data_IF_599714794227
#
_entry.id   IF_599714794227
#
_cell.length_a   1.000
_cell.length_b   1.000
_cell.length_c   1.000
_cell.angle_alpha   90.00
_cell.angle_beta   90.00
_cell.angle_gamma   90.00
#
_symmetry.space_group_name_H-M   'P 1'
#
loop_
_entity.id
_entity.type
_entity.pdbx_description
1 polymer ?
#
# COMPACT_ATOMS: atom_id res chain seq x y z
N UNK A 1 -11.32 -3.10 -8.08
CA UNK A 1 -10.95 -3.57 -8.99
C UNK A 1 -10.15 -2.26 -9.63
N UNK A 2 -9.08 -2.64 -10.69
CA UNK A 2 -8.20 -1.38 -11.35
C UNK A 2 -9.37 -1.35 -12.82
N UNK A 3 -9.38 0.02 -12.97
CA UNK A 3 -9.74 0.27 -14.55
C UNK A 3 -8.62 0.50 -15.68
N UNK A 4 -8.85 0.74 -17.12
CA UNK A 4 -8.03 -0.10 -18.03
C UNK A 4 -8.30 0.66 -18.77
N UNK A 5 -7.83 1.65 -19.51
CA UNK A 5 -7.32 1.96 -20.94
C UNK A 5 -6.97 1.63 -21.48
N UNK A 6 -7.09 0.60 -22.69
CA UNK A 6 -6.74 0.25 -24.01
C UNK A 6 -6.15 0.87 -24.95
N UNK A 7 -5.25 0.99 -25.18
CA UNK A 7 -4.52 2.20 -26.47
C UNK A 7 -3.80 1.28 -27.45
N UNK A 8 -4.34 1.25 -28.19
CA UNK A 8 -3.76 0.35 -29.72
C UNK A 8 -3.27 1.10 -30.49
N UNK A 9 -2.32 0.90 -30.94
CA UNK A 9 -1.16 1.91 -31.51
C UNK A 9 0.08 0.74 -32.32
N UNK A 10 0.30 2.06 -34.07
CA UNK A 10 1.18 0.80 -34.27
C UNK A 10 2.96 0.88 -33.72
N UNK A 11 3.35 -0.03 -33.19
CA UNK A 11 4.45 -0.07 -32.44
C UNK A 11 5.50 0.91 -33.12
N UNK A 12 5.75 1.41 -34.37
CA UNK A 12 6.55 2.21 -34.82
C UNK A 12 6.61 3.75 -34.50
N UNK A 13 5.03 4.03 -34.45
CA UNK A 13 4.70 5.04 -33.72
C UNK A 13 4.43 5.71 -32.21
N UNK A 14 5.33 4.52 -31.49
CA UNK A 14 4.89 4.70 -30.16
C UNK A 14 6.18 5.92 -29.61
N UNK A 15 5.41 6.92 -28.90
CA UNK A 15 6.37 7.97 -28.62
C UNK A 15 7.67 8.19 -28.18
N UNK A 16 8.61 8.55 -27.91
CA UNK A 16 9.50 8.61 -26.75
C UNK A 16 9.02 9.56 -25.68
N UNK A 17 9.87 9.56 -24.70
CA UNK A 17 9.29 10.65 -23.42
C UNK A 17 9.00 12.23 -24.17
N UNK A 18 10.35 12.76 -24.53
CA UNK A 18 10.69 13.68 -25.29
C UNK A 18 9.22 14.20 -26.15
N UNK A 19 8.72 13.41 -27.00
CA UNK A 19 7.75 13.71 -28.01
C UNK A 19 6.33 13.51 -27.12
N UNK A 20 6.40 12.52 -26.60
CA UNK A 20 4.93 12.45 -25.59
C UNK A 20 4.96 13.50 -24.79
N UNK A 21 5.70 14.31 -24.38
CA UNK A 21 5.79 15.23 -23.31
C UNK A 21 4.95 16.44 -24.22
N UNK A 22 6.27 16.43 -25.43
CA UNK A 22 5.31 17.79 -26.27
C UNK A 22 4.18 17.84 -26.94
N UNK A 23 3.54 16.26 -27.11
CA UNK A 23 2.10 16.13 -27.58
C UNK A 23 1.55 16.88 -26.33
N UNK A 24 1.27 16.46 -24.81
CA UNK A 24 0.98 16.64 -23.80
C UNK A 24 0.74 18.31 -23.77
N UNK A 25 1.96 18.88 -23.60
CA UNK A 25 1.98 20.35 -23.62
C UNK A 25 1.02 21.02 -24.78
N UNK A 26 1.00 20.55 -26.16
CA UNK A 26 0.57 21.19 -27.01
C UNK A 26 -1.19 21.10 -26.78
N UNK A 27 -1.82 20.10 -25.83
CA UNK A 27 -3.14 20.04 -25.20
C UNK A 27 -3.02 20.80 -24.43
N UNK A 28 -2.34 21.78 -23.87
CA UNK A 28 -2.82 22.38 -23.11
C UNK A 28 -3.02 21.92 -21.43
N UNK A 29 -2.45 20.56 -21.15
CA UNK A 29 -2.17 19.93 -20.04
C UNK A 29 -1.29 20.01 -19.29
N UNK A 30 -1.40 20.51 -18.00
CA UNK A 30 -0.55 20.58 -16.76
C UNK A 30 -0.01 19.13 -16.53
N UNK A 31 0.45 18.18 -17.13
CA UNK A 31 1.06 16.65 -16.85
C UNK A 31 2.58 16.73 -17.04
N UNK A 32 3.54 16.70 -15.90
CA UNK A 32 4.87 16.14 -16.72
C UNK A 32 4.85 14.70 -16.65
N UNK A 33 5.48 13.76 -17.28
CA UNK A 33 5.89 12.67 -17.28
C UNK A 33 7.10 12.80 -16.31
N UNK A 34 7.54 11.33 -15.55
CA UNK A 34 8.73 10.91 -15.08
C UNK A 34 9.75 11.21 -15.76
N UNK A 35 10.88 12.06 -15.89
CA UNK A 35 11.99 11.95 -16.82
C UNK A 35 12.26 10.86 -16.24
N UNK A 36 12.58 9.29 -16.02
CA UNK A 36 12.85 8.16 -16.10
C UNK A 36 12.30 7.45 -17.02
N UNK A 37 10.76 8.24 -17.63
CA UNK A 37 9.89 7.62 -18.47
C UNK A 37 10.75 6.36 -19.64
N UNK A 38 10.86 5.68 -19.88
CA UNK A 38 10.99 4.71 -21.42
C UNK A 38 10.22 4.37 -21.72
N UNK A 39 10.06 4.56 -23.23
CA UNK A 39 8.97 3.30 -23.86
C UNK A 39 9.35 1.95 -24.10
N UNK A 40 8.59 1.33 -24.04
CA UNK A 40 8.78 -0.51 -23.88
C UNK A 40 9.19 -0.89 -22.76
N UNK A 41 9.88 0.06 -22.41
CA UNK A 41 11.01 -0.57 -21.45
C UNK A 41 10.42 -0.30 -19.62
N UNK A 42 9.11 0.71 -19.47
CA UNK A 42 8.80 0.45 -18.24
C UNK A 42 7.67 -0.29 -18.56
N UNK A 43 7.54 -0.46 -17.05
CA UNK A 43 6.34 -1.17 -16.21
C UNK A 43 5.74 -1.43 -15.15
N UNK A 44 4.98 -1.28 -14.77
CA UNK A 44 4.35 -0.81 -13.52
C UNK A 44 4.24 0.95 -13.06
N UNK A 45 4.18 0.94 -12.01
CA UNK A 45 3.71 2.52 -11.73
C UNK A 45 4.36 3.56 -12.18
N UNK A 46 3.85 4.13 -12.99
CA UNK A 46 4.87 5.47 -13.64
C UNK A 46 4.17 6.80 -13.06
N UNK A 47 5.47 7.23 -12.09
CA UNK A 47 4.94 8.69 -11.14
C UNK A 47 4.87 9.69 -12.43
N UNK A 48 3.83 10.68 -12.06
CA UNK A 48 3.86 12.30 -12.66
C UNK A 48 3.57 13.26 -12.31
N UNK A 49 3.52 14.66 -12.71
CA UNK A 49 3.40 15.67 -11.86
C UNK A 49 1.95 16.17 -12.37
N UNK A 50 0.88 16.27 -11.89
CA UNK A 50 -0.02 17.15 -12.64
C UNK A 50 -0.70 18.13 -11.64
N UNK A 51 -0.68 19.37 -12.43
CA UNK A 51 -0.72 20.70 -11.68
C UNK A 51 0.21 21.39 -10.50
N UNK A 52 1.41 20.86 -10.50
CA UNK A 52 2.43 20.66 -9.72
C UNK A 52 2.11 19.86 -8.21
N UNK A 53 1.53 18.75 -8.57
CA UNK A 53 1.15 17.90 -7.51
C UNK A 53 1.84 16.46 -7.90
N UNK A 54 2.83 16.03 -6.69
CA UNK A 54 3.75 15.16 -7.26
C UNK A 54 3.15 13.64 -7.13
N UNK A 55 1.67 13.40 -6.32
CA UNK A 55 1.22 12.20 -5.72
C UNK A 55 -0.15 11.55 -6.86
N UNK A 56 0.34 11.81 -8.30
CA UNK A 56 -0.11 10.96 -8.98
C UNK A 56 0.23 10.27 -9.82
N UNK A 57 -0.01 9.50 -11.08
CA UNK A 57 0.50 8.18 -11.79
C UNK A 57 -0.34 7.40 -12.16
N UNK A 58 0.23 6.02 -12.83
CA UNK A 58 -1.01 4.73 -13.35
C UNK A 58 0.21 4.13 -13.81
N UNK A 59 -0.01 3.40 -13.70
CA UNK A 59 0.44 1.47 -14.20
C UNK A 59 0.52 1.74 -15.46
N UNK A 60 1.45 1.22 -16.20
CA UNK A 60 1.47 1.03 -17.42
C UNK A 60 2.55 -0.12 -18.26
N UNK A 61 1.97 -0.82 -18.81
CA UNK A 61 2.25 -2.05 -19.88
C UNK A 61 2.02 -2.05 -21.29
N UNK A 62 3.17 -2.81 -21.87
CA UNK A 62 3.33 -2.99 -23.32
C UNK A 62 3.04 -4.23 -23.53
N UNK A 63 2.50 -4.57 -24.53
CA UNK A 63 2.27 -5.45 -25.13
C UNK A 63 1.88 -6.07 -26.70
N UNK A 64 2.04 -6.39 -27.29
CA UNK A 64 1.64 -7.18 -28.61
C UNK A 64 0.03 -7.14 -28.71
N UNK A 65 -0.84 -6.53 -29.80
CA UNK A 65 -1.90 -6.24 -29.66
C UNK A 65 -2.74 -7.76 -29.84
N UNK A 66 -2.19 -8.41 -30.69
CA UNK A 66 -2.61 -9.75 -30.54
C UNK A 66 -3.02 -10.85 -29.22
N UNK A 67 -1.65 -10.47 -28.17
CA UNK A 67 -1.82 -11.07 -26.82
C UNK A 67 -3.05 -10.66 -25.91
N UNK A 68 -3.13 -9.41 -26.40
CA UNK A 68 -4.55 -8.64 -25.48
C UNK A 68 -5.72 -8.78 -26.13
N UNK A 69 -5.90 -9.21 -27.53
CA UNK A 69 -7.13 -9.71 -28.24
C UNK A 69 -7.53 -10.98 -28.02
N UNK A 70 -6.60 -12.06 -27.67
CA UNK A 70 -6.87 -13.05 -27.80
C UNK A 70 -8.37 -13.61 -27.12
N UNK A 71 -8.50 -13.90 -28.06
CA UNK A 71 -9.95 -14.67 -27.04
C UNK A 71 -10.90 -13.64 -27.65
N UNK A 72 -11.22 -12.22 -27.66
CA UNK A 72 -11.51 -11.17 -27.61
C UNK A 72 -11.85 -10.43 -28.93
N UNK A 73 -12.69 -10.99 -29.96
CA UNK A 73 -12.90 -10.72 -31.28
C UNK A 73 -13.57 -9.15 -31.45
N UNK A 74 -14.00 -8.36 -30.12
CA UNK A 74 -14.42 -7.39 -30.02
C UNK A 74 -13.49 -6.46 -29.77
N UNK A 75 -12.35 -6.59 -29.02
CA UNK A 75 -10.86 -5.74 -29.01
C UNK A 75 -9.95 -6.13 -30.14
N UNK A 76 -10.08 -6.98 -30.80
CA UNK A 76 -9.57 -6.94 -32.13
C UNK A 76 -9.98 -6.19 -33.15
N UNK A 77 -10.98 -6.19 -33.03
CA UNK A 77 -12.39 -4.75 -33.99
C UNK A 77 -11.32 -3.41 -33.84
N UNK A 78 -11.37 -3.67 -32.32
CA UNK A 78 -11.11 -2.21 -31.75
C UNK A 78 -9.76 -1.38 -32.38
N UNK A 79 -8.82 -3.03 -32.08
CA UNK A 79 -6.80 -2.42 -32.49
C UNK A 79 -7.39 -2.33 -34.09
N UNK A 80 -7.97 -2.64 -34.40
CA UNK A 80 -7.78 -2.73 -36.34
C UNK A 80 -5.99 -3.22 -36.63
N UNK A 81 -5.28 -2.58 -37.59
CA UNK A 81 -4.41 -2.48 -37.85
C UNK A 81 -3.41 -2.40 -37.19
N UNK A 82 -3.18 -1.85 -35.81
CA UNK A 82 -2.58 -1.63 -34.68
C UNK A 82 -1.59 -3.16 -34.18
N UNK A 83 -0.67 -3.06 -34.03
CA UNK A 83 0.03 -4.32 -33.92
C UNK A 83 0.83 -4.03 -32.43
N UNK A 84 0.34 -2.82 -31.59
CA UNK A 84 0.58 -2.64 -30.31
C UNK A 84 -0.39 -2.41 -29.36
N UNK A 85 -0.42 -2.81 -27.91
CA UNK A 85 -1.24 -2.37 -27.22
C UNK A 85 -0.70 -1.54 -25.85
N UNK A 86 -1.22 -0.58 -25.32
CA UNK A 86 -0.33 0.35 -24.40
C UNK A 86 -1.58 0.16 -23.59
N UNK A 87 -1.12 -0.68 -21.99
CA UNK A 87 -2.70 -0.13 -21.46
C UNK A 87 -2.07 0.34 -19.61
N UNK A 88 -3.09 1.43 -19.88
CA UNK A 88 -2.92 2.56 -18.54
C UNK A 88 -4.19 2.18 -17.70
N UNK A 89 -3.49 1.62 -16.31
CA UNK A 89 -4.25 1.37 -15.31
C UNK A 89 -4.59 2.10 -13.84
N UNK A 90 -5.36 2.22 -13.05
CA UNK A 90 -5.38 3.29 -12.45
C UNK A 90 -6.31 2.15 -10.89
N UNK A 91 -6.40 2.50 -9.84
CA UNK A 91 -7.57 2.10 -8.59
C UNK A 91 -8.35 3.05 -8.50
N UNK A 92 -8.22 4.09 -7.85
CA UNK A 92 -9.34 4.78 -7.27
C UNK A 92 -8.43 6.20 -7.03
N UNK A 93 -7.81 6.50 -7.72
CA UNK A 93 -6.94 8.29 -7.61
C UNK A 93 -7.39 8.96 -8.69
N UNK A 94 -8.60 9.92 -8.42
CA UNK A 94 -8.66 10.62 -9.60
C UNK A 94 -7.51 11.48 -10.26
N UNK A 95 -6.46 11.69 -9.68
CA UNK A 95 -5.17 12.11 -10.58
C UNK A 95 -4.88 11.37 -11.42
N UNK A 96 -4.71 10.14 -10.92
CA UNK A 96 -4.50 8.96 -11.35
C UNK A 96 -4.68 8.82 -12.75
N UNK A 97 -6.20 8.92 -12.27
CA UNK A 97 -7.51 8.68 -14.06
C UNK A 97 -7.39 9.68 -15.05
N UNK A 98 -6.91 11.22 -14.71
CA UNK A 98 -6.64 12.23 -15.13
C UNK A 98 -5.47 11.40 -15.68
N UNK A 99 -4.32 11.47 -15.01
CA UNK A 99 -2.48 11.30 -15.68
C UNK A 99 -3.27 10.01 -16.96
N UNK A 100 -3.65 9.45 -16.66
CA UNK A 100 -4.15 8.30 -17.48
C UNK A 100 -4.97 8.55 -18.90
N UNK A 101 -5.78 9.27 -18.63
CA UNK A 101 -6.56 10.32 -19.62
C UNK A 101 -6.02 11.28 -20.60
N UNK A 102 -4.64 11.41 -19.83
CA UNK A 102 -3.79 13.19 -20.37
C UNK A 102 -3.25 12.52 -21.70
N UNK A 103 -2.43 11.20 -20.95
CA UNK A 103 -1.86 10.45 -21.88
C UNK A 103 -2.35 9.91 -23.20
N UNK A 104 -3.50 9.25 -22.83
CA UNK A 104 -4.47 8.66 -23.69
C UNK A 104 -4.91 9.83 -24.98
N UNK A 105 -5.32 11.13 -24.71
CA UNK A 105 -5.14 12.15 -25.38
C UNK A 105 -4.30 12.13 -26.45
N UNK A 106 -2.98 12.56 -25.42
CA UNK A 106 -1.77 12.80 -26.31
C UNK A 106 -1.64 11.65 -27.35
N UNK A 107 -1.83 10.38 -27.00
CA UNK A 107 -1.36 9.43 -28.34
C UNK A 107 -2.23 8.98 -29.08
N UNK A 108 -3.96 9.27 -29.23
CA UNK A 108 -5.08 9.72 -29.95
C UNK A 108 -4.58 10.90 -30.89
N UNK A 109 -4.03 12.19 -30.88
CA UNK A 109 -3.94 13.25 -31.10
C UNK A 109 -2.72 12.87 -32.40
N UNK A 110 -1.58 13.04 -31.50
CA UNK A 110 -0.05 12.93 -32.66
C UNK A 110 -0.21 11.88 -33.04
N UNK A 111 -0.75 10.83 -32.64
CA UNK A 111 0.19 9.43 -33.02
C UNK A 111 -1.15 8.05 -33.38
N UNK A 112 -2.57 8.48 -34.05
CA UNK A 112 -3.42 8.31 -34.06
C UNK A 112 -3.65 6.57 -33.85
N UNK A 113 -3.89 6.65 -32.29
CA UNK A 113 -3.85 5.87 -31.62
C UNK A 113 -5.14 5.38 -30.93
N UNK A 114 -5.30 4.76 -31.10
CA UNK A 114 -7.53 4.03 -30.91
C UNK A 114 -7.55 3.99 -29.47
N UNK A 115 -8.11 4.60 -28.59
CA UNK A 115 -8.27 4.39 -27.08
C UNK A 115 -9.77 3.80 -26.84
N UNK A 116 -9.53 2.94 -25.64
CA UNK A 116 -10.80 2.08 -25.73
C UNK A 116 -10.81 2.01 -23.95
N UNK A 117 -11.88 2.44 -23.27
CA UNK A 117 -12.09 2.31 -21.61
C UNK A 117 -12.79 0.83 -21.53
N UNK A 118 -12.05 -0.12 -21.03
CA UNK A 118 -12.50 -1.25 -20.65
C UNK A 118 -12.65 -2.35 -21.66
N UNK A 119 -12.45 -2.09 -22.68
CA UNK A 119 -12.96 -2.90 -24.15
C UNK A 119 -14.07 -2.29 -24.46
N UNK A 120 -14.58 -1.09 -24.24
CA UNK A 120 -15.95 -0.42 -24.71
C UNK A 120 -15.89 0.08 -25.89
N UNK A 121 -16.40 0.39 -26.98
CA UNK A 121 -16.42 1.04 -28.22
C UNK A 121 -15.49 2.28 -28.22
N UNK A 122 -14.25 2.79 -28.57
CA UNK A 122 -13.73 4.00 -28.96
C UNK A 122 -14.83 5.04 -29.43
N UNK A 123 -14.87 6.27 -28.77
CA UNK A 123 -15.43 7.55 -28.96
C UNK A 123 -14.80 7.96 -29.83
N UNK A 124 -14.90 9.49 -29.90
CA UNK A 124 -14.42 10.53 -30.83
C UNK A 124 -13.59 11.05 -29.94
N UNK A 125 -12.39 11.48 -30.84
CA UNK A 125 -11.40 12.19 -30.17
C UNK A 125 -11.47 13.77 -29.50
N UNK A 126 -12.75 14.11 -29.64
CA UNK A 126 -13.32 15.07 -29.08
C UNK A 126 -14.22 15.20 -27.77
N UNK A 127 -14.73 13.94 -27.50
CA UNK A 127 -15.40 13.31 -26.69
C UNK A 127 -14.31 12.87 -25.44
N UNK A 128 -13.15 11.88 -25.99
CA UNK A 128 -12.43 11.95 -24.94
C UNK A 128 -11.24 13.44 -24.41
N UNK A 129 -10.78 14.51 -25.13
CA UNK A 129 -10.40 15.56 -25.07
C UNK A 129 -11.64 16.25 -23.53
N UNK A 130 -12.89 16.40 -23.80
CA UNK A 130 -13.98 16.78 -23.31
C UNK A 130 -13.99 16.53 -22.01
N UNK A 131 -13.84 14.61 -22.01
CA UNK A 131 -14.00 13.96 -20.81
C UNK A 131 -12.72 14.18 -19.99
N UNK A 132 -11.53 14.81 -20.17
CA UNK A 132 -10.57 14.59 -19.83
C UNK A 132 -10.78 16.24 -18.87
N UNK A 133 -10.84 16.66 -19.90
CA UNK A 133 -10.82 18.13 -19.15
C UNK A 133 -12.25 18.11 -17.85
N UNK A 134 -12.78 17.47 -17.82
CA UNK A 134 -14.13 17.27 -17.07
C UNK A 134 -12.85 16.96 -15.84
N UNK A 135 -12.66 15.44 -15.88
CA UNK A 135 -12.20 14.86 -15.30
C UNK A 135 -10.82 15.83 -14.36
N UNK A 136 -10.21 17.04 -15.11
CA UNK A 136 -8.66 17.72 -14.74
C UNK A 136 -10.12 18.86 -13.53
N UNK A 137 -10.85 19.02 -13.94
CA UNK A 137 -11.35 20.11 -13.05
C UNK A 137 -12.34 19.52 -11.97
N UNK A 138 -12.84 18.37 -11.45
CA UNK A 138 -12.80 17.76 -10.69
C UNK A 138 -11.75 17.21 -9.64
N UNK A 139 -10.43 17.33 -10.66
CA UNK A 139 -8.89 17.05 -9.90
C UNK A 139 -9.32 19.06 -8.54
N UNK A 140 -8.94 19.56 -9.88
CA UNK A 140 -8.97 21.28 -9.12
C UNK A 140 -10.12 21.09 -8.13
N UNK A 141 -11.14 21.22 -8.21
CA UNK A 141 -12.46 21.08 -7.15
C UNK A 141 -12.17 20.52 -6.20
N UNK A 142 -10.95 19.30 -5.79
CA UNK A 142 -10.67 18.41 -4.78
C UNK A 142 -9.50 18.78 -4.51
N UNK A 143 -8.74 19.46 -4.57
CA UNK A 143 -7.83 20.03 -4.28
C UNK A 143 -8.17 21.48 -3.53
N UNK A 144 -8.96 22.06 -3.94
CA UNK A 144 -9.33 23.35 -3.41
C UNK A 144 -10.35 23.10 -1.86
N UNK A 145 -11.34 22.00 -2.71
CA UNK A 145 -12.18 21.42 -0.92
C UNK A 145 -10.85 21.01 0.00
N UNK A 146 -10.33 20.38 0.07
CA UNK A 146 -8.53 19.75 0.32
C UNK A 146 -7.85 20.65 1.32
N UNK A 147 -8.10 22.07 0.63
CA UNK A 147 -6.81 23.24 1.28
C UNK A 147 -8.22 23.87 2.02
N UNK A 148 -9.17 24.02 1.95
CA UNK A 148 -10.18 25.12 2.77
C UNK A 148 -10.34 23.96 4.21
N UNK A 149 -10.39 22.85 3.97
CA UNK A 149 -10.38 21.75 5.36
C UNK A 149 -9.51 21.74 5.97
N UNK A 150 -8.44 21.96 5.08
CA UNK A 150 -6.60 21.83 5.90
C UNK A 150 -7.15 23.27 6.82
N UNK A 151 -7.50 24.44 6.20
CA UNK A 151 -7.26 25.59 6.57
C UNK A 151 -7.74 25.67 7.82
N UNK A 152 -9.29 25.38 7.81
CA UNK A 152 -10.39 25.17 8.94
C UNK A 152 -10.12 24.72 9.84
N UNK A 153 -9.05 23.42 9.55
CA UNK A 153 -9.08 22.68 10.77
C UNK A 153 -7.59 22.57 11.54
N UNK A 154 -6.94 24.10 10.74
CA UNK A 154 -5.59 24.37 11.47
C UNK A 154 -6.29 25.52 12.60
N UNK A 155 -7.21 26.40 12.02
CA UNK A 155 -7.83 27.58 13.02
C UNK A 155 -8.86 26.28 14.09
N UNK A 156 -9.36 25.46 14.12
CA UNK A 156 -9.83 24.76 14.87
C UNK A 156 -8.63 24.31 15.78
N UNK A 157 -7.51 24.05 15.33
CA UNK A 157 -6.67 23.41 16.47
C UNK A 157 -5.72 24.25 16.91
N UNK A 158 -5.65 25.76 16.60
CA UNK A 158 -5.32 26.56 17.17
C UNK A 158 -6.54 27.30 18.20
N UNK A 159 -7.27 26.82 18.57
CA UNK A 159 -8.53 27.21 18.98
C UNK A 159 -7.94 26.57 20.80
N UNK A 160 -7.70 27.30 21.49
CA UNK A 160 -7.21 26.54 23.07
C UNK A 160 -8.51 25.72 23.68
N UNK A 161 -9.71 26.01 23.28
CA UNK A 161 -10.65 26.23 24.05
C UNK A 161 -11.49 24.46 23.13
N UNK A 162 -11.04 24.10 22.08
CA UNK A 162 -11.59 23.53 21.32
C UNK A 162 -10.94 22.40 21.86
N UNK A 163 -9.46 22.19 21.87
CA UNK A 163 -8.07 21.52 22.32
C UNK A 163 -8.83 20.60 23.65
N UNK A 164 -9.51 21.30 24.65
CA UNK A 164 -9.78 21.14 26.14
C UNK A 164 -11.04 20.14 26.05
N UNK A 165 -12.06 20.93 24.73
CA UNK A 165 -12.90 20.25 24.84
C UNK A 165 -13.00 18.74 23.91
N UNK A 166 -12.10 18.64 23.44
CA UNK A 166 -11.79 17.28 22.50
C UNK A 166 -11.12 16.46 23.40
N UNK A 167 -10.06 16.74 23.99
CA UNK A 167 -9.27 15.81 24.98
C UNK A 167 -10.44 15.57 26.19
N UNK A 168 -11.08 16.00 26.91
CA UNK A 168 -12.06 15.77 27.91
C UNK A 168 -13.06 14.55 26.68
N UNK A 169 -13.47 14.84 25.93
CA UNK A 169 -14.70 13.73 25.39
C UNK A 169 -13.93 12.32 24.50
N UNK A 170 -12.12 12.91 24.51
CA UNK A 170 -11.64 11.78 23.75
C UNK A 170 -11.11 10.62 24.94
N UNK A 171 -10.72 11.19 26.32
CA UNK A 171 -10.77 10.74 27.00
C UNK A 171 -12.15 9.62 28.25
N UNK A 172 -13.34 10.92 28.03
CA UNK A 172 -14.26 10.06 28.19
C UNK A 172 -14.50 8.60 27.79
N UNK A 173 -14.55 8.66 26.20
CA UNK A 173 -14.51 7.81 25.29
C UNK A 173 -13.78 6.17 25.20
N UNK A 174 -12.38 6.90 25.72
CA UNK A 174 -11.37 6.09 25.99
C UNK A 174 -11.70 5.45 27.43
N UNK A 175 -12.11 6.00 28.25
CA UNK A 175 -12.21 5.72 29.64
C UNK A 175 -13.40 4.50 29.80
N UNK A 176 -14.45 4.92 29.06
CA UNK A 176 -15.75 4.05 28.28
C UNK A 176 -15.31 2.70 27.86
N UNK A 177 -14.44 2.55 26.77
CA UNK A 177 -14.32 1.82 26.15
C UNK A 177 -13.30 0.60 27.42
N UNK A 178 -12.17 1.17 27.53
CA UNK A 178 -10.98 0.45 28.52
C UNK A 178 -12.05 0.16 29.91
N UNK A 179 -13.57 0.44 30.16
CA UNK A 179 -14.44 -0.14 31.17
C UNK A 179 -14.77 -1.13 30.84
N UNK A 180 -14.65 -1.12 29.20
CA UNK A 180 -16.43 -2.17 28.60
C UNK A 180 -15.41 -3.15 28.61
N UNK A 181 -13.66 -3.14 28.17
CA UNK A 181 -13.12 -4.29 28.15
C UNK A 181 -12.82 -5.13 29.06
N UNK A 182 -13.23 -5.90 29.64
CA UNK A 182 -13.25 -7.09 30.65
C UNK A 182 -11.65 -7.28 30.85
N UNK A 183 -10.78 -6.69 31.62
CA UNK A 183 -9.47 -7.33 31.21
C UNK A 183 -8.91 -8.48 31.85
N UNK A 184 -9.78 -9.62 32.68
CA UNK A 184 -9.73 -10.58 33.13
C UNK A 184 -9.84 -11.63 31.99
N UNK A 185 -10.40 -11.17 30.66
CA UNK A 185 -10.24 -11.68 29.35
C UNK A 185 -9.81 -11.29 28.34
N UNK A 186 -8.82 -10.43 28.39
CA UNK A 186 -8.32 -9.91 27.39
C UNK A 186 -6.77 -10.94 27.73
N UNK A 187 -6.34 -11.42 26.58
CA UNK A 187 -5.28 -12.43 26.17
C UNK A 187 -4.01 -11.26 26.40
N UNK A 188 -3.25 -11.66 27.53
CA UNK A 188 -2.04 -11.02 27.63
C UNK A 188 -1.26 -11.68 26.59
N UNK A 189 -0.62 -11.01 25.58
CA UNK A 189 0.21 -11.50 24.63
C UNK A 189 1.67 -11.18 25.58
N UNK A 190 2.42 -11.81 26.57
CA UNK A 190 3.19 -11.20 27.64
C UNK A 190 4.72 -11.62 26.16
N UNK A 191 5.34 -10.62 25.71
CA UNK A 191 6.66 -11.48 25.20
C UNK A 191 7.69 -10.85 26.24
N UNK A 192 7.90 -11.52 26.33
CA UNK A 192 9.63 -11.40 27.78
C UNK A 192 10.81 -11.52 26.66
N UNK A 193 11.85 -10.62 26.81
CA UNK A 193 13.01 -10.53 26.07
C UNK A 193 13.80 -11.01 26.91
N UNK A 194 14.68 -12.37 27.10
CA UNK A 194 15.38 -13.18 27.99
C UNK A 194 16.29 -12.99 27.15
N UNK A 195 17.47 -11.57 27.22
CA UNK A 195 18.75 -11.88 27.00
C UNK A 195 20.04 -12.67 27.43
N UNK A 196 20.30 -13.79 27.15
CA UNK A 196 21.62 -14.50 27.48
C UNK A 196 22.22 -14.53 26.17
N UNK A 197 23.71 -14.54 25.65
CA UNK A 197 24.74 -14.43 25.17
C UNK A 197 24.20 -15.58 24.18
N UNK A 198 23.88 -16.54 23.83
CA UNK A 198 23.50 -16.91 22.60
C UNK A 198 22.14 -16.91 21.56
N UNK A 199 21.01 -15.85 21.68
CA UNK A 199 20.02 -15.60 21.04
C UNK A 199 18.82 -15.44 22.12
N UNK A 200 18.12 -14.43 20.63
CA UNK A 200 16.83 -13.96 21.64
C UNK A 200 15.77 -15.49 21.06
N UNK A 201 14.98 -15.21 22.62
CA UNK A 201 13.66 -16.07 22.34
C UNK A 201 12.78 -15.38 22.74
N UNK A 202 11.75 -15.66 21.72
CA UNK A 202 10.48 -14.87 21.99
C UNK A 202 9.10 -16.09 22.09
N UNK A 203 8.19 -15.87 23.31
CA UNK A 203 6.92 -16.89 23.35
C UNK A 203 5.74 -15.76 23.36
N UNK A 204 5.00 -16.44 23.37
CA UNK A 204 3.38 -16.13 23.50
C UNK A 204 2.90 -16.98 24.76
N UNK A 205 2.19 -16.71 25.70
CA UNK A 205 1.79 -17.90 26.54
C UNK A 205 0.29 -17.04 26.66
N UNK A 206 -0.93 -18.47 26.49
CA UNK A 206 -2.09 -18.07 26.49
C UNK A 206 -2.73 -17.97 28.03
N UNK A 207 -3.42 -17.82 28.49
CA UNK A 207 -4.05 -17.64 29.76
C UNK A 207 -4.49 -19.43 30.27
N UNK A 208 -4.61 -20.57 29.17
CA UNK A 208 -4.23 -21.86 29.34
C UNK A 208 -2.89 -22.20 29.33
N UNK A 209 -1.97 -21.99 29.15
CA UNK A 209 -1.10 -22.09 29.33
C UNK A 209 0.27 -22.77 28.66
N UNK A 210 -0.79 -22.59 27.07
CA UNK A 210 -0.09 -22.63 25.95
C UNK A 210 1.13 -21.78 25.76
N UNK A 211 2.62 -22.52 25.71
CA UNK A 211 3.87 -21.31 24.89
C UNK A 211 3.64 -21.81 23.53
N UNK A 212 3.99 -20.69 22.71
CA UNK A 212 4.20 -20.66 21.45
C UNK A 212 5.95 -20.39 21.03
N UNK A 213 6.96 -20.91 21.09
CA UNK A 213 8.01 -20.91 21.16
C UNK A 213 8.23 -20.37 19.22
N UNK A 214 8.94 -19.23 18.70
CA UNK A 214 9.22 -18.59 18.03
C UNK A 214 11.02 -18.58 17.60
N UNK A 215 11.38 -19.12 18.40
CA UNK A 215 13.24 -19.04 18.46
C UNK A 215 13.69 -19.06 17.42
N UNK A 216 13.35 -20.00 17.16
CA UNK A 216 13.77 -21.11 15.56
C UNK A 216 13.62 -20.08 14.72
N UNK A 217 13.61 -19.34 14.64
CA UNK A 217 13.57 -18.47 13.28
C UNK A 217 14.43 -17.34 13.51
N UNK A 218 14.32 -16.62 14.73
CA UNK A 218 15.10 -15.79 14.93
C UNK A 218 16.95 -16.27 15.18
N UNK A 219 16.96 -17.34 15.34
CA UNK A 219 18.41 -17.81 15.73
C UNK A 219 19.06 -18.23 14.20
N UNK A 220 18.42 -18.89 12.99
CA UNK A 220 18.53 -19.20 12.16
C UNK A 220 18.66 -17.56 10.71
N UNK A 221 17.89 -16.52 11.41
CA UNK A 221 18.53 -15.06 10.68
C UNK A 221 19.63 -14.45 11.12
N UNK A 222 20.20 -14.94 12.10
CA UNK A 222 21.28 -14.58 13.05
C UNK A 222 22.59 -15.19 12.39
N UNK A 223 22.25 -16.94 12.39
CA UNK A 223 23.17 -17.33 11.56
C UNK A 223 23.30 -16.74 10.30
N UNK A 224 22.16 -16.51 9.42
CA UNK A 224 22.61 -16.02 8.08
C UNK A 224 23.21 -14.35 7.54
N UNK A 225 22.56 -14.02 8.67
CA UNK A 225 23.45 -12.62 8.78
C UNK A 225 24.76 -12.84 8.88
N UNK A 226 25.80 -13.70 10.13
CA UNK A 226 26.98 -14.15 10.36
C UNK A 226 27.48 -14.84 9.29
N UNK A 227 27.15 -15.28 8.56
CA UNK A 227 27.47 -16.15 7.44
C UNK A 227 27.68 -14.64 6.24
N UNK A 228 26.93 -14.12 5.90
CA UNK A 228 26.72 -13.00 4.94
C UNK A 228 27.92 -12.21 5.59
N UNK A 229 28.38 -11.75 6.77
CA UNK A 229 29.46 -11.06 7.16
C UNK A 229 30.76 -11.66 6.80
N UNK A 230 30.94 -13.17 6.56
CA UNK A 230 32.13 -13.44 6.43
C UNK A 230 32.48 -14.07 4.76
N UNK A 231 31.64 -13.43 4.18
CA UNK A 231 31.78 -13.93 2.71
C UNK A 231 32.58 -12.61 1.77
N UNK A 232 33.50 -13.55 0.68
CA UNK A 232 34.78 -12.87 0.33
C UNK A 232 33.70 -12.76 -1.55
N UNK A 233 33.98 -11.65 -2.10
CA UNK A 233 33.19 -11.21 -3.84
C UNK A 233 32.83 -12.52 -3.95
N UNK A 234 33.27 -13.99 -3.99
CA UNK A 234 32.68 -15.09 -4.74
C UNK A 234 32.90 -16.23 -3.49
N UNK A 235 31.32 -16.56 -2.53
CA UNK A 235 31.41 -17.57 -1.88
C UNK A 235 32.04 -18.93 -2.28
N UNK A 236 32.41 -19.59 -1.19
CA UNK A 236 33.30 -20.99 -1.52
C UNK A 236 32.54 -22.49 -1.81
N UNK A 237 32.54 -23.16 -2.40
CA UNK A 237 31.39 -23.87 -2.65
C UNK A 237 30.54 -24.66 -1.31
N UNK A 238 31.47 -24.60 0.05
CA UNK A 238 31.07 -24.92 1.88
C UNK A 238 30.40 -23.78 2.05
N UNK A 239 30.72 -22.82 1.44
CA UNK A 239 29.39 -21.50 2.11
C UNK A 239 28.18 -21.40 1.27
N UNK A 240 28.16 -21.64 0.08
CA UNK A 240 26.79 -21.57 -1.03
C UNK A 240 26.25 -23.14 -0.25
N UNK A 241 26.85 -24.38 0.47
CA UNK A 241 26.17 -25.39 0.43
C UNK A 241 25.41 -24.97 2.07
N UNK A 242 26.54 -24.34 3.08
CA UNK A 242 25.89 -23.87 4.06
C UNK A 242 24.84 -22.78 3.93
N UNK A 243 24.51 -21.58 3.09
CA UNK A 243 23.63 -20.57 3.00
C UNK A 243 22.59 -21.24 1.90
N UNK A 244 22.55 -22.64 1.29
CA UNK A 244 21.56 -23.24 0.97
C UNK A 244 20.86 -23.97 2.26
N UNK A 245 21.52 -24.25 3.46
CA UNK A 245 20.86 -25.22 4.03
C UNK A 245 20.26 -24.38 5.34
N UNK A 246 20.92 -23.18 5.39
CA UNK A 246 19.92 -21.81 6.31
C UNK A 246 18.83 -21.86 5.64
N UNK A 247 18.86 -21.38 4.14
CA UNK A 247 17.54 -21.19 3.64
C UNK A 247 16.20 -22.34 3.61
N UNK A 248 16.96 -23.30 3.54
CA UNK A 248 15.78 -24.24 3.67
C UNK A 248 15.50 -24.63 5.19
N UNK A 249 15.97 -24.01 5.74
CA UNK A 249 15.40 -24.08 7.57
C UNK A 249 14.34 -22.76 7.52
N UNK A 250 14.96 -21.61 7.40
CA UNK A 250 13.77 -20.52 7.16
C UNK A 250 12.87 -20.99 6.57
N UNK A 251 12.94 -21.46 5.64
CA UNK A 251 11.58 -21.71 4.71
C UNK A 251 10.53 -22.53 5.72
N UNK A 252 11.28 -23.47 6.24
CA UNK A 252 10.92 -24.63 7.17
C UNK A 252 9.81 -24.25 8.77
N UNK A 253 10.53 -23.38 8.97
CA UNK A 253 10.60 -22.28 10.14
C UNK A 253 9.06 -21.48 9.93
N UNK A 254 9.12 -20.79 8.91
CA UNK A 254 8.27 -20.23 8.31
C UNK A 254 6.83 -20.62 7.91
N UNK A 255 6.71 -22.04 7.46
CA UNK A 255 5.80 -22.81 7.39
C UNK A 255 5.13 -23.57 8.52
N UNK A 256 6.10 -23.78 9.99
CA UNK A 256 5.76 -23.75 10.91
C UNK A 256 4.91 -22.63 11.99
N UNK A 257 4.94 -21.84 11.46
CA UNK A 257 5.02 -20.23 12.04
C UNK A 257 3.97 -19.77 11.25
N UNK A 258 3.83 -20.28 9.92
CA UNK A 258 1.74 -19.98 9.38
C UNK A 258 0.81 -21.12 9.86
N UNK A 259 1.48 -22.53 9.90
CA UNK A 259 0.49 -23.36 10.89
C UNK A 259 0.19 -22.96 12.03
N UNK A 260 1.51 -22.23 12.58
CA UNK A 260 0.93 -22.05 14.43
C UNK A 260 -0.18 -20.86 14.18
N UNK A 261 -0.03 -19.61 13.21
CA UNK A 261 -0.83 -18.74 13.27
C UNK A 261 -1.85 -18.95 12.68
N UNK A 262 -2.07 -19.96 12.07
CA UNK A 262 -3.14 -20.75 11.69
C UNK A 262 -4.22 -21.25 12.28
N UNK A 263 -3.77 -21.80 13.21
CA UNK A 263 -3.98 -22.36 14.69
C UNK A 263 -4.53 -21.61 15.57
N UNK A 264 -3.60 -20.67 15.71
CA UNK A 264 -4.24 -19.76 16.30
C UNK A 264 -5.23 -18.98 16.10
N UNK A 265 -5.75 -18.51 14.91
CA UNK A 265 -7.19 -18.04 13.90
C UNK A 265 -7.90 -18.94 14.31
N UNK A 266 -8.04 -20.64 14.00
CA UNK A 266 -9.20 -21.22 14.61
C UNK A 266 -9.68 -21.31 15.99
N UNK A 267 -8.62 -20.82 16.74
CA UNK A 267 -8.96 -20.86 18.16
C UNK A 267 -9.41 -19.51 18.56
N UNK A 268 -9.15 -18.49 18.39
CA UNK A 268 -9.74 -17.09 18.42
C UNK A 268 -11.11 -17.28 17.86
N UNK A 269 -11.36 -18.04 16.19
CA UNK A 269 -12.75 -17.72 15.62
C UNK A 269 -14.07 -18.67 16.22
N UNK A 270 -13.27 -19.72 17.46
CA UNK A 270 -13.93 -20.15 18.66
C UNK A 270 -14.94 -19.24 19.60
N UNK A 271 -14.58 -18.19 19.45
CA UNK A 271 -14.79 -17.33 20.81
C UNK A 271 -16.17 -16.26 20.03
N UNK A 272 -17.61 -16.20 20.07
CA UNK A 272 -18.52 -15.70 19.67
C UNK A 272 -19.15 -14.19 20.01
N UNK A 273 -18.16 -13.71 21.30
CA UNK A 273 -18.22 -12.12 21.62
C UNK A 273 -17.13 -11.18 21.71
N UNK A 274 -15.83 -10.88 21.05
CA UNK A 274 -14.87 -10.53 21.31
C UNK A 274 -14.22 -10.01 19.56
N UNK A 275 -13.57 -8.45 19.87
CA UNK A 275 -13.22 -7.86 18.35
C UNK A 275 -12.03 -8.99 17.81
N UNK A 276 -12.14 -9.44 16.76
CA UNK A 276 -11.19 -10.11 16.03
C UNK A 276 -10.01 -9.73 15.84
N UNK A 277 -9.02 -10.61 16.20
CA UNK A 277 -7.69 -9.77 15.61
C UNK A 277 -7.02 -10.53 14.11
N UNK A 278 -7.08 -9.51 13.46
CA UNK A 278 -6.95 -10.05 11.86
C UNK A 278 -5.66 -10.42 11.43
N UNK A 279 -4.77 -9.51 11.91
CA UNK A 279 -3.35 -9.37 11.34
C UNK A 279 -2.99 -8.83 12.10
N UNK A 280 -1.23 -10.08 12.69
CA UNK A 280 -0.02 -9.49 13.34
C UNK A 280 0.97 -9.18 12.46
N UNK A 281 1.50 -8.11 12.44
CA UNK A 281 2.64 -7.64 12.27
C UNK A 281 4.08 -6.95 12.63
N UNK A 282 5.42 -8.05 12.64
CA UNK A 282 6.30 -7.54 13.30
C UNK A 282 7.17 -5.89 12.27
N UNK A 283 7.35 -4.89 12.85
CA UNK A 283 7.66 -3.91 12.33
C UNK A 283 9.37 -3.01 12.72
N UNK A 284 9.17 -4.03 14.05
CA UNK A 284 10.98 -3.89 14.50
C UNK A 284 11.32 -4.65 15.46
N UNK A 285 12.62 -4.68 15.70
CA UNK A 285 12.74 -6.45 16.69
C UNK A 285 12.44 -6.28 18.07
N UNK A 286 11.21 -5.08 18.68
CA UNK A 286 10.42 -5.05 19.50
C UNK A 286 9.23 -4.63 19.48
N UNK A 287 8.99 -4.55 18.35
CA UNK A 287 7.53 -4.04 17.56
C UNK A 287 7.00 -4.92 17.29
N UNK A 288 5.56 -4.67 17.91
CA UNK A 288 4.14 -6.11 17.69
C UNK A 288 3.18 -4.80 17.02
N UNK A 289 2.78 -4.83 16.24
CA UNK A 289 1.21 -4.76 15.21
C UNK A 289 0.59 -5.30 15.48
N UNK A 290 -1.14 -4.82 15.98
CA UNK A 290 -1.91 -5.42 16.06
C UNK A 290 -2.94 -4.90 15.28
N UNK A 291 -4.00 -5.87 14.38
CA UNK A 291 -5.01 -5.25 13.76
C UNK A 291 -6.39 -6.15 13.63
N UNK A 292 -7.16 -4.86 14.54
CA UNK A 292 -8.76 -5.48 14.89
C UNK A 292 -9.38 -5.74 13.89
N UNK A 293 -10.11 -6.18 13.73
CA UNK A 293 -11.71 -6.30 12.66
C UNK A 293 -12.66 -5.65 13.59
N UNK A 294 -14.08 -4.47 13.17
CA UNK A 294 -14.70 -4.27 13.62
C UNK A 294 -14.76 -2.28 14.21
N UNK A 295 -13.97 -2.16 14.14
CA UNK A 295 -14.04 -0.54 14.41
C UNK A 295 -13.96 0.22 12.54
N UNK A 296 -15.49 0.67 11.73
CA UNK A 296 -15.27 1.55 11.06
C UNK A 296 -14.15 2.01 10.31
N UNK A 297 -13.45 1.13 9.36
CA UNK A 297 -12.07 1.49 9.08
C UNK A 297 -11.31 1.76 9.59
N UNK A 298 -11.05 1.48 10.85
CA UNK A 298 -10.19 1.88 11.74
C UNK A 298 -8.96 0.63 12.28
N UNK A 299 -8.03 1.21 12.40
CA UNK A 299 -6.82 0.23 13.12
C UNK A 299 -5.93 0.40 14.26
N UNK A 300 -6.40 -0.34 15.26
CA UNK A 300 -5.11 -0.10 16.82
C UNK A 300 -4.46 -0.72 16.71
N UNK A 301 -2.97 -0.06 16.28
CA UNK A 301 -1.52 -0.63 16.72
C UNK A 301 -1.45 -0.51 18.39
N UNK A 302 -0.37 -1.33 18.86
CA UNK A 302 -0.37 -1.11 20.14
C UNK A 302 1.32 -1.35 20.19
N UNK A 303 2.50 -0.73 21.16
CA UNK A 303 3.95 -0.40 20.80
C UNK A 303 4.06 -1.33 22.25
N UNK A 304 4.65 -2.16 22.53
CA UNK A 304 5.05 -2.79 23.62
C UNK A 304 6.51 -3.50 23.38
N UNK A 305 7.26 -2.83 25.13
CA UNK A 305 8.59 -3.36 25.30
C UNK A 305 8.63 -3.95 26.41
N UNK A 306 9.15 -5.10 26.67
CA UNK A 306 9.55 -5.88 27.59
C UNK A 306 8.07 -6.12 28.32
N UNK A 307 6.81 -6.71 27.79
CA UNK A 307 5.44 -6.83 28.39
C UNK A 307 4.68 -5.66 29.16
N UNK A 308 5.31 -4.43 28.41
CA UNK A 308 4.23 -3.03 29.55
C UNK A 308 4.36 -2.45 27.87
N UNK A 309 3.09 -1.88 27.54
CA UNK A 309 2.52 -1.40 26.70
C UNK A 309 2.91 0.31 26.95
N UNK A 310 3.81 0.48 26.31
CA UNK A 310 4.26 2.71 26.27
C UNK A 310 3.51 3.28 25.02
N UNK A 311 2.72 2.79 24.13
CA UNK A 311 1.94 3.66 23.68
C UNK A 311 0.89 2.75 22.70
N UNK A 312 -0.17 3.69 22.02
CA UNK A 312 -1.28 3.13 21.15
C UNK A 312 -1.79 4.19 20.37
N UNK A 313 -1.58 3.21 18.41
CA UNK A 313 -1.69 4.16 17.56
C UNK A 313 -3.01 3.68 17.10
N UNK A 314 -4.46 4.48 16.81
CA UNK A 314 -5.46 4.77 16.47
C UNK A 314 -5.45 5.51 15.60
N UNK A 315 -5.55 4.54 14.34
CA UNK A 315 -5.91 4.50 12.87
C UNK A 315 -6.80 4.72 12.51
N UNK A 316 -7.47 6.02 12.01
CA UNK A 316 -8.49 6.13 11.05
C UNK A 316 -8.51 6.22 9.73
N UNK A 317 -9.56 6.13 8.34
CA UNK A 317 -9.04 6.84 7.14
C UNK A 317 -8.54 8.55 6.95
N UNK A 318 -8.58 8.95 8.06
CA UNK A 318 -8.52 10.57 8.28
C UNK A 318 -7.18 10.80 8.90
N UNK A 319 -7.26 10.22 10.62
CA UNK A 319 -6.42 10.19 10.82
C UNK A 319 -5.59 9.08 11.69
N UNK A 320 -4.27 9.61 12.71
CA UNK A 320 -2.93 8.76 13.30
C UNK A 320 -2.99 9.65 14.22
N UNK A 321 -3.67 8.66 15.71
CA UNK A 321 -3.76 9.13 17.12
C UNK A 321 -2.71 8.67 17.72
N UNK A 322 -1.58 8.81 17.75
CA UNK A 322 -0.41 8.76 18.78
C UNK A 322 -0.82 8.52 20.37
N UNK A 323 -1.02 7.53 21.50
CA UNK A 323 -0.76 7.36 22.70
C UNK A 323 0.43 7.64 22.77
N UNK A 324 1.11 8.26 23.74
CA UNK A 324 2.59 7.64 24.39
C UNK A 324 2.16 8.32 25.79
N UNK A 325 2.22 7.69 26.99
CA UNK A 325 2.54 7.86 28.49
C UNK A 325 1.10 8.36 28.59
N UNK A 326 1.12 10.01 28.95
CA UNK A 326 0.16 11.05 29.00
C UNK A 326 0.14 12.01 28.09
N UNK A 327 0.33 11.60 26.98
CA UNK A 327 0.10 12.67 25.63
C UNK A 327 -0.47 11.49 24.27
N UNK A 328 -1.15 12.72 24.10
CA UNK A 328 -2.19 12.09 22.95
C UNK A 328 -1.74 13.34 22.04
N UNK A 329 -0.65 12.55 20.65
CA UNK A 329 0.08 13.44 19.46
C UNK A 329 -1.15 12.78 18.28
N UNK A 330 -1.68 14.30 17.76
CA UNK A 330 -2.73 13.18 16.09
C UNK A 330 -1.68 13.82 15.50
N UNK A 331 -1.25 12.77 14.12
CA UNK A 331 -0.48 13.07 13.13
C UNK A 331 -1.64 12.54 11.88
N UNK A 332 -1.54 13.71 10.98
CA UNK A 332 -2.33 13.16 10.18
C UNK A 332 -2.16 12.37 8.70
#
# INVERSE_FOLDING_TARGET
MSNTLFIFINSTEVPSLRSLQTSINKLDFKLQLDPTYTAFDDHGYSPCVLNNSISAGFEITYEPAENITRGHPELREIAGPNDYCIQLSWTSSIKDYASAMIVSCALATDYNAIVSFEGEKPGSLKKLIANTQTIINEVDLNEEKNKITHTECEAIHNSDDIKQLFEHELRALIDEHIKSINLDSLLVISISNNTSLTGKTYSCTTTSGSLIDISSYSNLRAEQIELMSKWSEEPSPEQEAQWNAIENSLDAAEREDEKAIEKFREELNCWPEKPVILKIEWHKPDTVRLYFKDLNNASISLYALNSSIFGIEYRTENYIFNLSGNKIDMIK
#
